data_IF_251620581844
#
_entry.id   IF_251620581844
#
_cell.length_a   1.000
_cell.length_b   1.000
_cell.length_c   1.000
_cell.angle_alpha   90.00
_cell.angle_beta   90.00
_cell.angle_gamma   90.00
#
_symmetry.space_group_name_H-M   'P 1'
#
loop_
_entity.id
_entity.type
_entity.pdbx_description
1 polymer ?
#
# COMPACT_ATOMS: atom_id res chain seq x y z
N UNK A 1 24.29 -11.65 21.70
CA UNK A 1 25.31 -11.39 20.26
C UNK A 1 25.53 -9.55 20.35
N UNK A 2 24.68 -8.85 20.74
CA UNK A 2 25.25 -7.56 20.85
C UNK A 2 26.66 -7.36 22.35
N UNK A 3 26.26 -7.74 23.25
CA UNK A 3 27.35 -8.08 24.24
C UNK A 3 28.22 -8.98 23.93
N UNK A 4 28.53 -9.62 22.79
CA UNK A 4 29.52 -10.59 22.43
C UNK A 4 30.39 -9.76 21.92
N UNK A 5 29.38 -9.03 21.04
CA UNK A 5 30.49 -7.99 19.50
C UNK A 5 31.27 -7.49 20.57
N UNK A 6 30.32 -6.84 21.80
CA UNK A 6 31.13 -5.47 22.39
C UNK A 6 32.44 -6.14 23.03
N UNK A 7 32.19 -7.31 23.52
CA UNK A 7 32.83 -7.50 24.68
C UNK A 7 34.36 -7.88 24.26
N UNK A 8 33.98 -8.68 22.56
CA UNK A 8 35.39 -8.71 22.24
C UNK A 8 36.35 -7.92 20.75
N UNK A 9 35.16 -6.88 20.22
CA UNK A 9 35.91 -6.16 19.25
C UNK A 9 35.60 -4.56 19.98
N UNK A 10 36.75 -3.62 19.78
CA UNK A 10 36.31 -1.98 20.36
C UNK A 10 36.53 -1.54 18.73
N UNK A 11 36.24 -1.86 18.09
CA UNK A 11 35.93 -1.33 16.51
C UNK A 11 34.69 -1.66 15.84
N UNK A 12 33.41 -1.81 16.72
CA UNK A 12 32.36 -2.06 16.27
C UNK A 12 31.47 -0.95 16.15
N UNK A 13 30.83 -0.81 14.93
CA UNK A 13 29.86 0.07 14.39
C UNK A 13 28.46 -0.10 14.19
N UNK A 14 27.45 0.38 14.74
CA UNK A 14 25.87 0.15 14.72
C UNK A 14 25.44 1.38 14.19
N UNK A 15 24.73 1.66 12.94
CA UNK A 15 24.15 2.37 12.62
C UNK A 15 22.66 2.00 12.02
N UNK A 16 21.91 2.99 12.50
CA UNK A 16 20.31 2.59 12.50
C UNK A 16 19.19 4.37 12.81
N UNK A 17 18.64 3.84 12.54
CA UNK A 17 17.29 4.91 12.83
C UNK A 17 16.12 4.73 13.26
N UNK A 18 15.54 4.76 14.59
CA UNK A 18 14.75 4.26 15.28
C UNK A 18 13.44 4.49 14.43
N UNK A 19 13.34 5.71 13.49
CA UNK A 19 12.13 6.35 12.75
C UNK A 19 11.34 5.59 11.84
N UNK A 20 12.81 5.05 11.39
CA UNK A 20 12.30 4.15 10.28
C UNK A 20 12.26 2.82 10.77
N UNK A 21 11.94 2.54 11.56
CA UNK A 21 11.50 0.99 12.21
C UNK A 21 9.97 0.65 11.73
N UNK A 22 9.61 0.20 10.62
CA UNK A 22 8.36 0.07 10.16
C UNK A 22 7.76 -1.96 10.26
N UNK A 23 8.66 -2.54 10.57
CA UNK A 23 8.79 -3.75 10.31
C UNK A 23 8.30 -4.38 11.52
N UNK A 24 7.31 -3.39 12.62
CA UNK A 24 7.29 -4.27 13.95
C UNK A 24 6.40 -5.61 14.03
N UNK A 25 5.23 -5.69 12.78
CA UNK A 25 4.61 -6.75 13.01
C UNK A 25 5.45 -7.87 12.11
N UNK A 26 6.95 -7.76 12.36
CA UNK A 26 8.00 -8.85 11.78
C UNK A 26 9.04 -9.00 12.97
N UNK A 27 8.70 -8.95 14.23
CA UNK A 27 9.23 -8.68 15.54
C UNK A 27 10.37 -7.73 15.54
N UNK A 28 10.35 -6.86 14.67
CA UNK A 28 11.31 -5.52 14.68
C UNK A 28 10.89 -4.68 16.12
N UNK A 29 11.70 -4.33 16.64
CA UNK A 29 11.86 -3.44 17.86
C UNK A 29 12.81 -2.20 18.25
N UNK A 30 12.13 -1.30 18.04
CA UNK A 30 12.84 0.08 18.05
C UNK A 30 13.74 0.08 19.16
N UNK A 31 13.19 -0.30 19.92
CA UNK A 31 13.67 -0.32 21.33
C UNK A 31 15.05 -0.58 21.50
N UNK A 32 15.60 -1.53 20.78
CA UNK A 32 16.89 -2.23 20.90
C UNK A 32 17.67 -1.05 20.50
N UNK A 33 17.43 -0.53 19.59
CA UNK A 33 18.36 0.52 19.15
C UNK A 33 18.22 1.99 20.53
N UNK A 34 17.07 2.48 20.63
CA UNK A 34 16.70 3.38 21.29
C UNK A 34 17.75 2.97 22.98
N UNK A 35 17.89 2.21 23.30
CA UNK A 35 18.33 1.76 24.40
C UNK A 35 19.95 1.74 24.48
N UNK A 36 20.18 1.55 23.26
CA UNK A 36 21.86 2.07 22.95
C UNK A 36 22.35 3.49 23.50
N UNK A 37 22.57 3.55 24.70
CA UNK A 37 22.56 5.18 25.07
C UNK A 37 24.28 4.69 25.87
N UNK A 38 25.07 5.60 25.90
CA UNK A 38 26.33 5.63 27.31
C UNK A 38 25.47 5.92 28.81
N UNK A 39 24.42 5.72 28.97
CA UNK A 39 24.16 6.01 30.23
C UNK A 39 23.59 4.64 30.63
N UNK A 40 23.53 3.69 29.45
CA UNK A 40 23.25 2.02 29.65
C UNK A 40 24.49 1.11 29.74
N UNK A 41 25.35 1.74 28.66
CA UNK A 41 27.12 1.56 28.84
C UNK A 41 27.84 2.57 28.21
N UNK A 42 28.87 2.82 29.31
CA UNK A 42 29.70 3.67 28.77
C UNK A 42 30.45 3.81 28.02
N UNK A 43 30.82 2.33 27.21
CA UNK A 43 31.65 2.28 25.75
C UNK A 43 30.78 2.49 24.69
N UNK A 44 29.66 3.11 24.77
CA UNK A 44 28.75 3.57 23.71
C UNK A 44 29.36 4.53 23.41
N UNK A 45 29.73 5.42 22.38
CA UNK A 45 29.70 6.41 21.78
C UNK A 45 28.27 7.04 20.66
N UNK A 46 27.74 7.97 21.28
CA UNK A 46 26.82 8.07 19.71
C UNK A 46 27.34 9.19 18.95
N UNK A 47 26.90 9.53 17.58
CA UNK A 47 26.82 10.25 16.94
C UNK A 47 25.83 10.17 15.83
N UNK A 48 25.08 11.59 16.29
CA UNK A 48 24.07 11.76 15.72
C UNK A 48 24.46 12.47 14.10
N UNK A 49 23.58 11.86 12.72
CA UNK A 49 24.41 12.19 11.86
C UNK A 49 22.63 13.03 11.52
N UNK A 50 23.13 14.55 11.30
CA UNK A 50 21.86 15.61 11.72
C UNK A 50 22.11 16.37 9.57
N UNK A 51 22.69 16.05 8.87
CA UNK A 51 23.01 16.95 8.09
C UNK A 51 22.70 15.52 6.69
N UNK A 52 21.70 16.31 5.88
CA UNK A 52 20.87 15.63 4.90
C UNK A 52 21.69 15.94 3.30
N UNK A 53 21.81 15.03 3.20
CA UNK A 53 22.70 14.81 1.82
C UNK A 53 21.75 14.91 0.29
N UNK A 54 20.86 14.08 0.81
CA UNK A 54 19.63 13.49 -0.29
C UNK A 54 19.03 14.13 -0.83
N UNK A 55 18.15 15.07 0.11
CA UNK A 55 16.89 15.88 -0.55
C UNK A 55 17.65 17.35 -0.37
N UNK A 56 16.61 17.87 -1.18
CA UNK A 56 16.64 19.40 -1.50
C UNK A 56 16.38 20.47 -0.47
N UNK A 57 16.70 21.62 -0.29
CA UNK A 57 16.75 22.13 1.26
C UNK A 57 14.96 22.60 1.31
N UNK A 58 14.30 22.63 0.59
CA UNK A 58 12.79 23.17 0.43
C UNK A 58 12.66 22.44 0.84
N UNK A 59 12.77 20.52 0.68
CA UNK A 59 11.72 19.56 1.17
C UNK A 59 12.56 19.59 2.96
N UNK A 60 13.75 19.77 3.27
CA UNK A 60 14.28 19.54 4.18
C UNK A 60 13.85 20.57 5.33
N UNK A 61 13.57 21.74 4.91
CA UNK A 61 12.51 22.32 5.28
C UNK A 61 11.18 22.21 5.85
N UNK A 62 10.38 21.58 5.06
CA UNK A 62 9.45 21.24 4.91
C UNK A 62 8.84 20.46 5.76
N UNK A 63 9.93 19.21 5.75
CA UNK A 63 9.67 17.64 6.61
C UNK A 63 10.23 18.29 7.95
N UNK A 64 10.85 19.55 8.35
CA UNK A 64 10.97 19.56 9.61
C UNK A 64 10.01 20.30 10.47
N UNK A 65 9.49 21.49 9.38
CA UNK A 65 7.93 22.16 9.83
C UNK A 65 6.95 21.06 10.25
N UNK A 66 6.47 20.34 9.35
CA UNK A 66 5.79 19.08 9.26
C UNK A 66 5.79 18.45 10.08
N UNK A 67 6.93 17.23 10.53
CA UNK A 67 6.91 16.61 11.56
C UNK A 67 7.04 17.11 12.92
N UNK A 68 7.41 18.23 12.93
CA UNK A 68 7.24 18.97 14.33
C UNK A 68 5.60 19.73 14.88
N UNK A 69 5.25 20.23 13.77
CA UNK A 69 3.80 20.05 14.09
C UNK A 69 2.58 19.06 14.01
N UNK A 70 3.05 18.12 13.40
CA UNK A 70 2.17 16.86 13.29
C UNK A 70 2.51 16.35 14.54
N UNK A 71 3.85 15.81 14.95
CA UNK A 71 4.03 14.83 16.51
C UNK A 71 3.31 16.14 17.75
N UNK A 72 3.77 17.20 17.78
CA UNK A 72 2.76 17.92 18.79
C UNK A 72 1.21 17.93 18.85
N UNK A 73 1.13 18.07 17.17
CA UNK A 73 -0.99 17.73 17.35
C UNK A 73 -1.66 16.25 17.25
N UNK A 74 -0.69 15.33 17.34
CA UNK A 74 -0.89 14.09 17.12
C UNK A 74 -1.30 13.62 18.80
N UNK A 75 0.38 13.88 19.43
CA UNK A 75 0.11 13.93 21.07
C UNK A 75 -0.50 15.01 21.78
N UNK A 76 -0.85 16.02 21.37
CA UNK A 76 -2.13 16.78 21.89
C UNK A 76 -3.22 15.99 21.33
N UNK A 77 -3.36 16.06 20.81
CA UNK A 77 -5.01 15.15 20.37
C UNK A 77 -5.29 14.05 21.40
N UNK A 78 -4.25 13.27 21.47
CA UNK A 78 -4.13 11.61 22.46
C UNK A 78 -4.19 12.03 23.49
N UNK A 79 -3.30 13.29 24.49
CA UNK A 79 -3.70 14.00 25.88
C UNK A 79 -5.30 14.21 25.90
N UNK A 80 -5.94 14.87 24.82
CA UNK A 80 -7.02 15.50 25.27
C UNK A 80 -8.11 14.05 25.52
N UNK A 81 -8.00 13.34 24.31
CA UNK A 81 -8.78 11.97 24.26
C UNK A 81 -8.74 11.14 25.97
N UNK A 82 -7.69 11.12 25.94
CA UNK A 82 -6.88 10.40 27.29
C UNK A 82 -7.79 10.93 28.59
N UNK A 83 -8.00 12.30 28.80
CA UNK A 83 -7.95 13.38 29.54
C UNK A 83 -9.40 13.25 29.61
N UNK A 84 -10.07 12.85 28.80
CA UNK A 84 -11.48 13.00 28.41
C UNK A 84 -12.00 11.29 29.05
N UNK A 85 -10.92 10.02 29.18
CA UNK A 85 -11.93 8.63 29.57
C UNK A 85 -10.71 8.83 31.02
N UNK A 86 -10.39 9.75 31.98
CA UNK A 86 -10.01 9.59 32.78
C UNK A 86 -8.93 8.46 33.00
N UNK A 87 -7.73 8.50 32.08
CA UNK A 87 -6.86 7.17 31.73
C UNK A 87 -5.63 7.65 32.66
N UNK A 88 -5.41 6.46 32.92
CA UNK A 88 -3.94 6.11 34.10
C UNK A 88 -2.44 7.28 33.42
N UNK A 89 -1.58 7.64 34.64
CA UNK A 89 -0.95 8.58 34.54
C UNK A 89 0.13 7.93 33.08
N UNK A 90 0.05 6.07 33.19
CA UNK A 90 1.13 5.64 32.22
C UNK A 90 0.63 5.92 31.01
N UNK A 91 -0.40 5.79 30.81
CA UNK A 91 -1.00 6.30 29.11
C UNK A 91 -0.65 7.85 28.82
N UNK A 92 -1.23 8.91 29.60
CA UNK A 92 -0.42 10.13 29.69
C UNK A 92 0.65 10.32 29.34
N UNK A 93 1.69 9.46 29.96
CA UNK A 93 3.14 9.65 29.51
C UNK A 93 3.60 9.20 28.04
N UNK A 94 3.19 7.85 27.74
CA UNK A 94 2.99 7.32 26.46
C UNK A 94 2.72 8.19 25.54
N UNK A 95 1.31 9.20 25.54
CA UNK A 95 1.13 10.54 24.74
C UNK A 95 2.04 11.57 24.42
N UNK A 96 2.72 11.74 25.63
CA UNK A 96 3.60 12.86 25.57
C UNK A 96 5.28 12.86 24.98
N UNK A 97 5.09 10.91 25.05
CA UNK A 97 6.58 10.65 24.16
C UNK A 97 6.51 10.38 22.57
N UNK A 98 5.42 10.60 22.33
CA UNK A 98 4.83 11.00 20.77
C UNK A 98 5.67 12.03 20.44
N UNK A 99 5.70 13.02 21.08
CA UNK A 99 6.23 14.37 20.88
C UNK A 99 7.73 14.12 20.77
N UNK A 100 8.13 13.43 21.90
CA UNK A 100 9.87 13.57 22.36
C UNK A 100 10.51 12.81 21.43
N UNK A 101 9.56 11.56 20.69
CA UNK A 101 10.03 10.74 19.63
C UNK A 101 10.41 11.32 18.92
N UNK A 102 10.41 12.77 18.09
CA UNK A 102 10.14 13.68 17.00
C UNK A 102 11.20 15.18 17.63
N UNK A 103 11.67 15.34 18.80
CA UNK A 103 12.25 16.00 19.12
C UNK A 103 13.58 16.04 18.15
N UNK A 104 14.77 15.59 18.13
CA UNK A 104 15.76 15.25 17.09
C UNK A 104 15.34 14.67 15.73
N UNK A 105 14.49 15.21 15.39
CA UNK A 105 14.10 15.34 13.66
C UNK A 105 14.57 16.33 12.97
N UNK A 106 14.78 17.09 13.44
CA UNK A 106 15.32 18.49 12.86
C UNK A 106 16.91 17.90 12.15
N UNK A 107 16.83 18.57 10.56
CA UNK A 107 17.66 18.13 9.54
C UNK A 107 18.36 19.25 8.89
N UNK A 108 19.90 19.14 9.30
CA UNK A 108 19.81 20.23 8.48
C UNK A 108 20.47 20.04 6.90
N UNK A 109 20.49 21.16 5.59
CA UNK A 109 20.55 21.04 4.72
C UNK A 109 22.11 21.32 4.72
N UNK A 110 23.08 20.31 3.42
CA UNK A 110 24.12 19.97 2.91
C UNK A 110 24.88 21.71 2.47
N UNK A 111 25.93 21.82 3.26
CA UNK A 111 26.75 23.29 2.85
C UNK A 111 26.37 23.62 1.37
N UNK A 112 26.69 22.62 0.33
CA UNK A 112 26.08 22.48 -1.15
C UNK A 112 24.83 22.92 -1.40
N UNK A 113 23.70 22.85 -0.76
CA UNK A 113 22.17 22.99 -1.28
C UNK A 113 21.70 24.29 -0.63
N UNK A 114 22.51 24.92 0.31
CA UNK A 114 22.60 25.47 0.62
C UNK A 114 22.75 27.30 -0.19
N UNK A 115 23.78 27.00 -0.88
CA UNK A 115 24.14 27.64 -2.02
C UNK A 115 24.04 27.75 -3.34
N UNK A 116 22.87 26.49 -3.70
CA UNK A 116 21.79 26.58 -4.92
C UNK A 116 20.77 27.57 -5.12
N UNK A 117 20.55 28.23 -5.97
CA UNK A 117 19.32 29.00 -6.23
C UNK A 117 17.93 28.51 -6.19
N UNK A 118 17.32 29.36 -5.85
CA UNK A 118 15.79 28.98 -5.74
C UNK A 118 15.00 28.36 -6.53
N UNK A 119 15.23 28.34 -7.72
CA UNK A 119 14.90 27.37 -8.91
C UNK A 119 15.30 25.78 -8.85
N UNK A 120 16.67 25.55 -7.78
CA UNK A 120 16.83 24.04 -7.90
C UNK A 120 16.88 23.78 -6.51
N UNK A 121 15.62 24.70 -5.53
CA UNK A 121 16.37 24.67 -4.23
C UNK A 121 14.90 23.14 -3.60
N UNK A 122 14.42 22.57 -4.34
CA UNK A 122 12.98 21.96 -4.62
C UNK A 122 11.63 22.03 -4.14
N UNK A 123 10.57 21.65 -4.20
CA UNK A 123 9.29 21.90 -3.94
C UNK A 123 8.26 21.32 -3.20
N UNK A 124 7.61 21.76 -2.42
CA UNK A 124 6.57 20.89 -2.11
C UNK A 124 5.03 21.47 -2.27
N UNK A 125 4.55 20.88 -2.49
CA UNK A 125 2.89 21.10 -3.14
C UNK A 125 1.78 19.93 -2.33
N UNK A 126 0.74 20.68 -1.54
CA UNK A 126 -0.16 19.95 -0.85
C UNK A 126 -1.66 20.24 -1.38
N UNK A 127 -2.07 19.40 -2.07
CA UNK A 127 -3.60 19.45 -2.88
C UNK A 127 -4.74 18.62 -1.58
N UNK A 128 -5.75 19.68 -1.10
CA UNK A 128 -6.56 18.97 -0.36
C UNK A 128 -7.73 18.86 -1.28
N UNK A 129 -8.10 17.11 -1.41
CA UNK A 129 -9.16 16.89 -1.83
C UNK A 129 -10.97 16.90 -1.25
N UNK A 130 -11.18 16.80 -1.93
CA UNK A 130 -13.18 16.63 -1.07
C UNK A 130 -13.32 15.41 -1.45
N UNK A 131 -13.56 14.93 -0.34
CA UNK A 131 -14.12 13.35 0.18
C UNK A 131 -15.29 12.97 -0.63
N UNK A 132 -15.96 13.80 -1.22
CA UNK A 132 -17.08 12.94 -2.66
C UNK A 132 -16.29 12.73 -3.35
N UNK A 133 -16.39 11.35 -3.87
CA UNK A 133 -15.71 10.77 -5.09
C UNK A 133 -13.95 10.93 -5.32
N UNK A 134 -13.84 10.90 -3.69
CA UNK A 134 -12.54 10.93 -3.36
C UNK A 134 -11.40 9.70 -4.58
N UNK A 135 -11.41 8.76 -4.47
CA UNK A 135 -10.55 8.15 -5.64
C UNK A 135 -10.64 8.33 -7.30
N UNK A 136 -11.73 8.99 -7.63
CA UNK A 136 -11.61 9.56 -8.90
C UNK A 136 -10.91 11.26 -9.31
N UNK A 137 -11.09 11.91 -8.12
CA UNK A 137 -10.63 12.99 -8.14
C UNK A 137 -8.84 13.16 -7.55
N UNK A 138 -8.43 11.59 -7.21
CA UNK A 138 -6.78 11.54 -6.88
C UNK A 138 -6.58 11.02 -7.86
N UNK A 139 -7.45 10.04 -9.02
CA UNK A 139 -6.96 9.60 -9.87
C UNK A 139 -6.53 10.82 -11.06
N UNK A 140 -7.89 12.16 -10.99
CA UNK A 140 -7.68 12.71 -12.18
C UNK A 140 -6.14 14.06 -11.55
N UNK A 141 -6.52 14.38 -10.64
CA UNK A 141 -4.84 15.20 -9.86
C UNK A 141 -3.42 14.20 -10.14
N UNK A 142 -3.49 13.04 -10.47
CA UNK A 142 -2.17 12.23 -10.59
C UNK A 142 -2.20 12.09 -12.14
N UNK A 143 -3.22 11.97 -12.72
CA UNK A 143 -3.00 12.44 -14.50
C UNK A 143 -3.00 13.61 -14.53
N UNK A 144 -3.09 15.09 -14.16
CA UNK A 144 -2.63 15.93 -14.36
C UNK A 144 -1.12 16.34 -13.93
N UNK A 145 -0.49 16.03 -13.11
CA UNK A 145 0.28 15.93 -11.97
C UNK A 145 1.70 15.10 -13.64
N UNK A 146 1.58 14.16 -13.39
CA UNK A 146 2.02 13.25 -14.60
C UNK A 146 2.40 13.74 -15.92
N UNK A 147 1.10 14.48 -16.67
CA UNK A 147 1.16 15.13 -17.73
C UNK A 147 2.03 16.39 -17.57
N UNK A 148 1.77 17.16 -16.16
CA UNK A 148 3.26 17.99 -16.09
C UNK A 148 4.44 17.70 -16.19
N UNK A 149 4.68 16.71 -15.08
CA UNK A 149 5.61 16.13 -15.03
C UNK A 149 6.34 16.07 -16.52
N UNK A 150 5.94 14.92 -17.04
CA UNK A 150 6.54 14.47 -18.16
C UNK A 150 6.64 16.04 -19.46
N UNK A 151 5.78 16.81 -19.26
CA UNK A 151 5.68 17.95 -20.00
C UNK A 151 6.81 18.63 -20.48
N UNK A 152 7.09 18.79 -18.70
CA UNK A 152 8.60 19.35 -18.33
C UNK A 152 9.92 18.43 -18.80
N UNK A 153 9.66 16.90 -19.16
CA UNK A 153 11.06 16.40 -19.64
C UNK A 153 11.79 15.73 -18.45
N UNK A 154 10.61 15.41 -17.14
CA UNK A 154 11.16 15.13 -16.01
C UNK A 154 10.66 12.92 -16.60
N UNK A 155 11.65 12.16 -17.23
CA UNK A 155 11.32 11.19 -17.72
C UNK A 155 10.54 9.82 -16.27
N UNK A 156 9.85 8.90 -16.93
CA UNK A 156 8.90 8.71 -15.81
C UNK A 156 9.79 7.34 -14.99
N UNK A 157 11.45 7.16 -15.14
CA UNK A 157 12.26 6.26 -13.94
C UNK A 157 12.26 7.54 -12.87
N UNK A 158 11.42 8.65 -12.52
CA UNK A 158 12.32 9.72 -11.93
C UNK A 158 11.18 9.93 -10.96
N UNK A 159 9.84 9.26 -11.27
CA UNK A 159 8.64 9.61 -10.98
C UNK A 159 8.20 8.47 -9.62
N UNK A 160 8.05 8.44 -8.66
CA UNK A 160 7.53 7.53 -7.70
C UNK A 160 6.33 7.99 -6.99
N UNK A 161 5.12 7.26 -7.11
CA UNK A 161 3.95 7.32 -6.27
C UNK A 161 3.35 6.41 -5.10
N UNK A 162 3.97 7.08 -4.05
CA UNK A 162 3.58 6.44 -2.52
C UNK A 162 2.28 6.33 -2.16
N UNK A 163 1.78 5.57 -1.79
CA UNK A 163 0.57 5.12 -1.66
C UNK A 163 0.08 4.64 -0.37
N UNK A 164 -0.74 4.71 0.21
CA UNK A 164 -1.13 4.02 1.83
C UNK A 164 -1.61 3.19 1.54
N UNK A 165 -2.54 2.44 0.85
CA UNK A 165 -3.36 1.51 1.23
C UNK A 165 -3.36 0.79 -0.46
N UNK A 166 -3.09 -0.50 -0.62
CA UNK A 166 -2.48 -1.36 -1.20
C UNK A 166 -3.92 -1.56 -2.56
N UNK A 167 -5.36 -1.37 -2.41
CA UNK A 167 -6.44 -0.93 -3.23
C UNK A 167 -5.76 -0.15 -4.13
N UNK A 168 -5.29 0.95 -3.50
CA UNK A 168 -5.13 2.32 -4.63
C UNK A 168 -4.30 2.08 -5.77
N UNK A 169 -2.81 1.09 -5.76
CA UNK A 169 -2.09 0.60 -6.73
C UNK A 169 -2.98 -0.04 -7.82
N UNK A 170 -3.67 -0.72 -7.53
CA UNK A 170 -4.41 -1.50 -8.80
C UNK A 170 -5.41 -0.74 -9.17
N UNK A 171 -5.67 0.47 -8.45
CA UNK A 171 -6.56 1.48 -8.80
C UNK A 171 -6.10 2.25 -10.25
N UNK A 172 -5.11 2.73 -9.52
CA UNK A 172 -4.10 3.44 -10.40
C UNK A 172 -3.77 2.76 -11.99
N UNK A 173 -2.93 1.97 -11.30
CA UNK A 173 -2.27 0.94 -12.50
C UNK A 173 -3.30 0.33 -13.32
N UNK A 174 -4.73 -0.23 -12.94
CA UNK A 174 -5.72 -0.63 -14.11
C UNK A 174 -6.10 1.08 -14.99
N UNK A 175 -6.09 1.91 -14.45
CA UNK A 175 -6.65 3.51 -15.07
C UNK A 175 -5.62 4.02 -16.12
N UNK A 176 -4.25 3.62 -15.42
CA UNK A 176 -3.54 4.08 -16.60
C UNK A 176 -3.36 3.30 -17.58
N UNK A 177 -2.93 1.73 -17.15
CA UNK A 177 -3.64 1.26 -18.63
C UNK A 177 -4.39 0.95 -19.48
N UNK A 178 -5.44 1.45 -19.15
CA UNK A 178 -6.44 1.62 -19.87
C UNK A 178 -6.76 3.22 -20.64
N UNK A 179 -6.17 4.00 -20.05
CA UNK A 179 -6.45 5.73 -20.61
C UNK A 179 -4.97 6.39 -20.41
N UNK A 180 -5.16 6.54 -21.96
CA UNK A 180 -3.61 7.56 -22.15
C UNK A 180 -3.80 9.03 -21.29
N UNK A 181 -2.64 9.44 -21.33
CA UNK A 181 -2.14 10.74 -20.70
C UNK A 181 -1.21 11.38 -21.46
N UNK A 182 -2.10 13.14 -22.09
CA UNK A 182 -1.41 13.90 -23.13
C UNK A 182 -0.47 14.54 -22.28
N UNK A 183 0.61 14.21 -23.13
CA UNK A 183 1.79 14.68 -22.86
C UNK A 183 2.41 15.75 -24.14
N UNK A 184 2.83 17.20 -23.70
CA UNK A 184 2.96 18.33 -25.16
C UNK A 184 2.11 17.88 -26.76
N UNK A 185 0.76 17.44 -26.31
CA UNK A 185 -0.25 17.16 -27.09
C UNK A 185 0.01 16.02 -27.69
N UNK A 186 0.51 15.05 -27.29
CA UNK A 186 0.81 13.90 -28.32
C UNK A 186 0.06 12.89 -27.11
N UNK A 187 -1.02 11.72 -27.42
CA UNK A 187 -1.04 10.59 -26.60
C UNK A 187 -0.21 9.65 -25.94
N UNK A 188 -0.22 9.46 -25.22
CA UNK A 188 0.86 8.28 -24.72
C UNK A 188 0.53 7.07 -23.45
N UNK A 189 0.43 6.06 -23.39
CA UNK A 189 0.43 4.92 -22.74
C UNK A 189 1.51 5.53 -21.57
N UNK A 190 0.92 5.83 -20.41
CA UNK A 190 2.21 5.46 -18.59
C UNK A 190 1.80 4.00 -18.39
N UNK A 191 2.91 3.26 -18.07
CA UNK A 191 2.92 1.70 -17.93
C UNK A 191 3.68 2.08 -15.85
N UNK A 192 2.75 1.62 -15.25
CA UNK A 192 2.62 1.68 -13.78
C UNK A 192 3.94 0.56 -13.57
N UNK A 193 5.05 0.62 -12.46
CA UNK A 193 5.81 -0.63 -12.11
C UNK A 193 5.67 -0.59 -10.78
N UNK A 194 4.57 -2.00 -10.20
CA UNK A 194 5.01 -2.64 -8.98
C UNK A 194 4.84 -3.71 -8.64
N UNK A 195 5.13 -4.01 -7.32
CA UNK A 195 5.12 -5.50 -7.45
C UNK A 195 4.04 -6.07 -6.66
N UNK A 196 2.70 -5.15 -6.75
CA UNK A 196 1.56 -5.67 -6.28
C UNK A 196 0.37 -5.54 -7.37
N UNK A 197 0.75 -4.48 -8.37
CA UNK A 197 -0.07 -4.52 -9.81
C UNK A 197 -0.11 -5.30 -10.38
N UNK A 198 0.80 -6.27 -10.23
CA UNK A 198 0.90 -7.60 -11.40
C UNK A 198 0.95 -8.88 -11.03
N UNK A 199 0.12 -9.03 -9.34
CA UNK A 199 0.20 -9.82 -8.94
C UNK A 199 -1.20 -10.75 -9.68
N UNK A 200 -1.28 -11.80 -10.18
CA UNK A 200 -1.98 -12.27 -10.85
C UNK A 200 -3.04 -12.92 -10.03
N UNK A 201 -2.87 -13.07 -8.59
CA UNK A 201 -3.87 -13.35 -7.45
C UNK A 201 -4.63 -12.19 -7.22
N UNK A 202 -4.35 -10.79 -7.78
CA UNK A 202 -4.96 -9.50 -7.03
C UNK A 202 -6.48 -9.29 -8.43
N UNK A 203 -6.14 -10.00 -9.11
CA UNK A 203 -7.25 -10.08 -10.51
C UNK A 203 -8.42 -11.07 -10.17
N UNK A 204 -9.45 -10.38 -10.03
CA UNK A 204 -10.72 -11.24 -9.60
C UNK A 204 -11.23 -12.53 -10.74
N UNK A 205 -10.63 -11.83 -11.94
CA UNK A 205 -11.39 -12.88 -12.93
C UNK A 205 -10.36 -14.36 -12.86
N UNK A 206 -8.83 -14.08 -12.75
CA UNK A 206 -7.91 -15.14 -12.79
C UNK A 206 -8.14 -15.24 -11.15
N UNK A 207 -8.34 -15.30 -9.95
CA UNK A 207 -8.69 -15.71 -8.76
C UNK A 207 -10.16 -17.01 -9.23
N UNK A 208 -11.07 -16.24 -9.95
CA UNK A 208 -12.74 -17.39 -10.16
C UNK A 208 -12.14 -18.33 -11.05
N UNK A 209 -11.59 -18.03 -12.16
CA UNK A 209 -10.88 -19.25 -13.20
C UNK A 209 -10.20 -20.41 -12.46
N UNK A 210 -8.80 -19.82 -11.26
CA UNK A 210 -8.07 -20.94 -10.60
C UNK A 210 -8.97 -21.45 -9.59
N UNK A 211 -10.10 -20.87 -8.70
CA UNK A 211 -10.85 -21.46 -7.79
C UNK A 211 -11.91 -22.37 -8.54
N UNK A 212 -12.15 -22.29 -9.98
CA UNK A 212 -13.31 -22.95 -10.76
C UNK A 212 -12.75 -24.36 -10.66
N UNK A 213 -11.05 -24.01 -10.79
CA UNK A 213 -10.29 -25.21 -11.35
C UNK A 213 -10.12 -26.30 -10.47
N UNK A 214 -9.95 -25.40 -9.24
CA UNK A 214 -9.69 -25.73 -7.93
C UNK A 214 -10.98 -26.72 -7.40
N UNK A 215 -12.30 -26.27 -7.82
CA UNK A 215 -13.63 -26.95 -7.32
C UNK A 215 -13.91 -28.05 -8.05
N UNK A 216 -13.32 -28.12 -9.52
CA UNK A 216 -13.75 -29.24 -10.07
C UNK A 216 -12.63 -30.29 -10.22
N UNK A 217 -11.20 -30.32 -9.02
CA UNK A 217 -10.99 -31.54 -8.89
C UNK A 217 -11.27 -31.40 -7.32
N UNK A 218 -11.51 -31.02 -6.73
CA UNK A 218 -12.87 -31.09 -5.12
C UNK A 218 -14.13 -30.60 -4.91
N UNK A 219 -14.97 -31.62 -5.51
CA UNK A 219 -16.22 -31.15 -6.06
C UNK A 219 -16.80 -30.70 -4.16
N UNK A 220 -16.22 -31.43 -3.02
CA UNK A 220 -17.04 -31.44 -1.83
C UNK A 220 -16.50 -30.51 -0.79
N UNK A 221 -15.70 -29.47 -1.87
CA UNK A 221 -15.12 -28.35 -0.91
C UNK A 221 -15.92 -27.50 -1.09
N UNK A 222 -17.31 -27.00 0.20
CA UNK A 222 -18.37 -26.32 -0.12
C UNK A 222 -17.61 -25.39 0.43
N UNK A 223 -16.16 -24.24 0.90
CA UNK A 223 -16.25 -23.22 1.19
C UNK A 223 -15.95 -22.64 -0.40
N UNK A 224 -14.87 -23.28 -0.89
CA UNK A 224 -14.43 -23.43 -2.16
C UNK A 224 -15.72 -23.29 -3.20
N UNK A 225 -16.94 -23.74 -3.21
CA UNK A 225 -18.03 -23.61 -4.09
C UNK A 225 -18.66 -22.48 -3.47
N UNK A 226 -19.11 -22.09 -2.13
CA UNK A 226 -19.41 -20.88 -1.70
C UNK A 226 -19.16 -19.73 -2.37
N UNK A 227 -17.33 -19.35 -2.13
CA UNK A 227 -17.02 -18.13 -2.06
C UNK A 227 -17.05 -18.10 -3.66
N UNK A 228 -16.94 -19.22 -5.01
CA UNK A 228 -17.23 -19.28 -6.11
C UNK A 228 -18.60 -18.60 -6.81
N UNK A 229 -19.40 -19.28 -6.12
CA UNK A 229 -20.75 -18.77 -6.37
C UNK A 229 -21.16 -17.32 -5.79
N UNK A 230 -20.32 -16.48 -4.89
CA UNK A 230 -20.49 -15.69 -4.33
C UNK A 230 -20.22 -14.67 -5.55
N UNK A 231 -19.05 -15.18 -5.94
CA UNK A 231 -18.08 -14.00 -7.11
C UNK A 231 -18.66 -14.05 -8.43
N UNK A 232 -19.63 -15.25 -8.82
CA UNK A 232 -20.14 -15.73 -10.05
C UNK A 232 -21.34 -14.52 -10.03
N UNK A 233 -22.39 -14.42 -8.82
CA UNK A 233 -23.70 -13.62 -8.57
C UNK A 233 -22.95 -12.15 -9.03
N UNK A 234 -21.79 -11.44 -7.90
CA UNK A 234 -21.57 -10.25 -8.46
C UNK A 234 -21.02 -9.60 -9.71
N UNK A 235 -20.55 -10.84 -10.58
CA UNK A 235 -20.18 -10.38 -12.15
C UNK A 235 -21.66 -10.50 -13.03
N UNK A 236 -22.64 -11.51 -12.45
CA UNK A 236 -23.95 -11.74 -13.00
C UNK A 236 -24.97 -11.07 -13.04
N UNK A 237 -25.22 -10.25 -11.97
CA UNK A 237 -26.33 -9.66 -10.88
C UNK A 237 -25.67 -7.71 -10.63
N UNK A 238 -26.34 -7.09 -11.73
CA UNK A 238 -26.09 -5.63 -11.30
C UNK A 238 -26.64 -5.51 -10.15
N UNK A 239 -27.71 -6.22 -8.98
CA UNK A 239 -28.35 -5.48 -8.13
C UNK A 239 -27.08 -5.21 -7.10
N UNK A 240 -27.56 -4.32 -6.13
CA UNK A 240 -26.88 -4.35 -5.01
C UNK A 240 -27.01 -5.19 -3.93
N UNK A 241 -25.95 -5.80 -3.73
CA UNK A 241 -25.74 -7.29 -2.95
C UNK A 241 -26.45 -7.04 -1.63
N UNK A 242 -28.07 -6.87 -1.15
CA UNK A 242 -28.24 -7.57 0.24
C UNK A 242 -27.26 -9.03 0.86
N UNK A 243 -27.33 -8.63 2.27
CA UNK A 243 -26.53 -9.59 2.70
C UNK A 243 -26.72 -11.29 2.27
N UNK A 244 -25.55 -11.19 1.50
CA UNK A 244 -25.87 -12.62 1.16
C UNK A 244 -25.08 -14.03 2.45
N UNK A 245 -25.17 -12.92 3.26
CA UNK A 245 -24.86 -14.35 4.62
C UNK A 245 -25.50 -15.78 5.04
N UNK A 246 -27.00 -15.33 4.33
CA UNK A 246 -27.81 -16.14 4.69
C UNK A 246 -28.51 -17.33 3.37
N UNK A 247 -27.68 -17.15 1.64
CA UNK A 247 -27.84 -17.85 1.18
C UNK A 247 -26.87 -19.34 1.18
N UNK A 248 -26.31 -19.13 1.79
CA UNK A 248 -24.87 -19.78 2.10
C UNK A 248 -25.02 -20.77 3.99
N UNK A 249 -25.74 -20.28 4.39
CA UNK A 249 -25.93 -20.64 5.79
C UNK A 249 -27.40 -21.97 5.38
N UNK A 250 -27.06 -22.90 5.54
CA UNK A 250 -27.88 -24.09 5.74
C UNK A 250 -28.69 -24.49 4.41
N UNK A 251 -27.71 -24.24 3.20
CA UNK A 251 -27.89 -24.37 1.94
C UNK A 251 -26.69 -25.72 1.84
N UNK A 252 -27.27 -26.86 1.46
CA UNK A 252 -26.51 -28.16 1.35
C UNK A 252 -26.02 -28.34 0.07
N UNK A 253 -27.07 -27.74 -1.06
CA UNK A 253 -26.45 -27.61 -2.42
C UNK A 253 -25.44 -26.67 -3.18
N UNK A 254 -24.58 -26.23 -3.14
CA UNK A 254 -24.15 -24.91 -3.25
C UNK A 254 -23.52 -25.24 -4.49
N UNK A 255 -23.86 -26.19 -5.20
CA UNK A 255 -23.09 -26.56 -6.50
C UNK A 255 -24.31 -25.74 -7.90
N UNK A 256 -25.84 -25.76 -7.13
CA UNK A 256 -27.07 -25.16 -7.77
C UNK A 256 -26.76 -23.57 -7.91
N UNK A 257 -25.64 -22.96 -7.24
CA UNK A 257 -25.52 -21.66 -7.74
C UNK A 257 -24.69 -21.36 -8.25
N UNK A 258 -23.87 -21.96 -8.53
CA UNK A 258 -23.05 -22.10 -10.06
C UNK A 258 -23.31 -21.83 -11.33
N UNK A 259 -22.93 -21.37 -12.01
CA UNK A 259 -23.27 -21.68 -13.44
C UNK A 259 -23.49 -22.74 -14.28
N UNK A 260 -25.14 -23.02 -14.45
CA UNK A 260 -25.67 -24.34 -15.03
C UNK A 260 -24.69 -24.99 -16.44
N UNK A 261 -24.11 -24.12 -16.90
CA UNK A 261 -23.27 -24.76 -18.21
C UNK A 261 -21.49 -25.60 -17.12
N UNK A 262 -21.71 -24.87 -16.01
CA UNK A 262 -20.32 -25.41 -15.64
C UNK A 262 -20.56 -26.98 -14.82
N UNK A 263 -22.06 -26.78 -14.17
CA UNK A 263 -22.52 -28.20 -13.36
C UNK A 263 -22.39 -29.19 -14.88
N UNK A 264 -22.92 -28.53 -15.57
CA UNK A 264 -23.72 -30.05 -16.96
C UNK A 264 -22.76 -30.49 -17.16
N UNK A 265 -20.92 -29.75 -17.45
CA UNK A 265 -20.49 -29.89 -18.41
C UNK A 265 -18.75 -30.05 -17.52
N UNK A 266 -18.86 -30.28 -16.23
CA UNK A 266 -17.97 -30.91 -15.55
C UNK A 266 -16.91 -31.45 -15.38
N UNK A 267 -17.14 -33.25 -16.29
CA UNK A 267 -16.68 -34.26 -16.81
C UNK A 267 -15.80 -33.67 -18.45
N UNK A 268 -16.63 -32.83 -19.07
CA UNK A 268 -15.90 -32.54 -20.13
C UNK A 268 -14.65 -31.49 -19.64
N UNK A 269 -15.21 -30.76 -18.79
CA UNK A 269 -13.83 -29.33 -18.67
C UNK A 269 -12.86 -30.60 -17.85
N UNK A 270 -13.14 -31.30 -17.34
CA UNK A 270 -11.75 -31.82 -16.27
C UNK A 270 -10.79 -32.13 -17.23
N UNK A 271 -11.58 -32.71 -18.84
CA UNK A 271 -10.85 -33.67 -19.95
C UNK A 271 -10.58 -32.44 -21.16
N UNK A 272 -10.34 -31.60 -20.67
CA UNK A 272 -10.12 -29.99 -21.07
C UNK A 272 -8.62 -30.12 -20.86
N UNK A 273 -7.79 -29.52 -21.80
CA UNK A 273 -6.38 -28.85 -21.81
C UNK A 273 -6.19 -27.52 -20.93
N UNK A 274 -5.44 -27.66 -20.09
CA UNK A 274 -5.70 -26.21 -18.57
C UNK A 274 -6.00 -25.33 -19.47
N UNK A 275 -5.48 -24.85 -20.85
CA UNK A 275 -5.55 -23.43 -22.05
C UNK A 275 -6.97 -23.17 -21.70
N UNK A 276 -7.76 -24.60 -22.86
CA UNK A 276 -9.28 -24.21 -23.10
C UNK A 276 -9.92 -24.08 -22.42
N UNK A 277 -9.34 -25.14 -20.80
CA UNK A 277 -10.47 -24.84 -19.91
C UNK A 277 -10.52 -23.49 -19.11
N UNK A 278 -9.15 -22.89 -19.12
CA UNK A 278 -9.50 -21.33 -18.60
C UNK A 278 -10.44 -20.86 -19.70
N UNK A 279 -10.20 -20.48 -20.92
CA UNK A 279 -10.99 -20.17 -21.57
C UNK A 279 -12.09 -20.60 -21.87
N UNK A 280 -12.75 -21.68 -21.40
CA UNK A 280 -14.20 -21.87 -21.22
C UNK A 280 -14.62 -21.59 -19.81
N UNK A 281 -13.92 -21.26 -18.60
CA UNK A 281 -13.89 -21.06 -17.77
C UNK A 281 -14.28 -19.46 -17.47
N UNK A 282 -13.60 -18.66 -18.61
CA UNK A 282 -13.64 -17.47 -18.62
C UNK A 282 -15.09 -16.63 -18.92
N UNK A 283 -14.77 -17.71 -20.03
CA UNK A 283 -16.68 -17.46 -20.56
C UNK A 283 -17.79 -17.81 -20.19
N UNK A 284 -17.73 -18.83 -19.36
CA UNK A 284 -19.05 -19.56 -18.69
C UNK A 284 -18.84 -18.83 -17.45
N UNK A 285 -18.68 -17.90 -16.42
CA UNK A 285 -18.12 -17.22 -15.37
C UNK A 285 -18.81 -15.63 -16.07
N UNK A 286 -18.55 -14.92 -17.19
CA UNK A 286 -18.56 -13.64 -18.18
C UNK A 286 -18.08 -13.04 -17.72
N UNK A 287 -16.57 -13.35 -17.40
CA UNK A 287 -15.33 -12.83 -16.90
C UNK A 287 -15.36 -11.14 -17.38
N UNK A 288 -15.52 -11.55 -18.62
CA UNK A 288 -15.68 -10.36 -19.95
C UNK A 288 -16.47 -8.93 -19.40
N UNK A 289 -17.27 -9.27 -18.52
CA UNK A 289 -18.44 -8.69 -17.81
C UNK A 289 -18.05 -7.48 -16.57
N UNK A 290 -16.29 -8.36 -16.02
CA UNK A 290 -15.92 -7.33 -15.35
C UNK A 290 -15.29 -6.03 -15.38
N UNK A 291 -15.86 -4.85 -14.80
CA UNK A 291 -15.06 -3.90 -15.14
C UNK A 291 -14.05 -3.37 -14.31
N UNK A 292 -12.96 -2.81 -15.08
CA UNK A 292 -11.63 -2.62 -14.57
C UNK A 292 -10.62 -3.59 -14.49
N UNK A 293 -11.39 -5.47 -14.61
CA UNK A 293 -10.33 -6.37 -14.90
C UNK A 293 -9.64 -6.99 -15.93
N UNK A 294 -10.30 -6.57 -17.05
CA UNK A 294 -9.93 -7.18 -18.25
C UNK A 294 -8.69 -7.57 -18.84
N UNK A 295 -7.88 -6.72 -18.13
CA UNK A 295 -6.00 -6.30 -18.41
C UNK A 295 -5.20 -7.58 -18.29
N UNK A 296 -5.70 -8.66 -17.57
CA UNK A 296 -4.93 -10.20 -17.66
C UNK A 296 -5.17 -11.16 -18.15
#
# INVERSE_FOLDING_TARGET
LLDDCLAHNNGSLIVGDVKQSIYRWRSGDWRLLQNLTPENDNRIRIKTLDTNYRSKRNIIRFNNAFFKIAAKTTSDNALAELHAFDAPPALLREALDIRRAYDDVVQKAAPKQLEEDESHAGSVTIKLLPKDDYENNVIKEVKQLLEQLLGAGIPPKKIAILIRKKKHIQLLANYFQQNPITVNGKSQMVSMVSDEAFRLGASLAVCTIVRAMYLLTHPDDKLAAAALAKTYRKVCNEEKMTDDSRLFVGNDDLLNLLPTEMTERWDALLSTPLIDMAEQLYRIFKLDKLDGQSAY
#
